data_IF_804891965858
#
_entry.id   IF_804891965858
#
_cell.length_a   1.000
_cell.length_b   1.000
_cell.length_c   1.000
_cell.angle_alpha   90.00
_cell.angle_beta   90.00
_cell.angle_gamma   90.00
#
_symmetry.space_group_name_H-M   'P 1'
#
loop_
_entity.id
_entity.type
_entity.pdbx_description
1 polymer ?
#
# COMPACT_ATOMS: atom_id res chain seq x y z
N UNK A 1 3.40 -10.15 -5.61
CA UNK A 1 3.69 -11.69 -5.74
C UNK A 1 3.81 -11.91 -7.47
N UNK A 2 2.96 -12.17 -7.96
CA UNK A 2 3.10 -12.84 -9.33
C UNK A 2 4.72 -12.08 -10.35
N UNK A 3 4.55 -10.56 -9.52
CA UNK A 3 5.79 -10.51 -10.67
C UNK A 3 7.03 -10.83 -9.90
N UNK A 4 7.22 -11.02 -8.83
CA UNK A 4 8.54 -11.94 -8.16
C UNK A 4 8.57 -13.06 -8.46
N UNK A 5 7.59 -14.36 -8.86
CA UNK A 5 8.10 -15.57 -8.84
C UNK A 5 7.66 -15.75 -10.54
N UNK A 6 7.04 -15.15 -11.54
CA UNK A 6 7.01 -15.23 -12.77
C UNK A 6 7.90 -14.44 -13.57
N UNK A 7 8.59 -12.86 -12.69
CA UNK A 7 9.69 -12.20 -13.78
C UNK A 7 8.78 -11.24 -14.32
N UNK A 8 7.28 -11.15 -14.63
CA UNK A 8 6.48 -10.17 -15.22
C UNK A 8 5.74 -9.83 -14.52
N UNK A 9 4.71 -8.46 -14.89
CA UNK A 9 3.38 -7.78 -14.52
C UNK A 9 2.03 -9.23 -14.94
N UNK A 10 1.59 -9.33 -14.13
CA UNK A 10 0.49 -10.16 -14.32
C UNK A 10 -0.83 -9.47 -16.05
N UNK A 11 -0.38 -8.02 -15.48
CA UNK A 11 -1.36 -6.77 -16.40
C UNK A 11 -1.02 -6.41 -17.15
N UNK A 12 -0.27 -5.86 -18.19
CA UNK A 12 0.69 -4.92 -19.40
C UNK A 12 -0.38 -4.20 -19.96
N UNK A 13 -0.39 -3.00 -20.60
CA UNK A 13 -0.51 -2.74 -21.96
C UNK A 13 0.73 -2.43 -22.91
N UNK A 14 0.97 -2.37 -24.04
CA UNK A 14 1.83 -2.02 -24.81
C UNK A 14 1.53 -0.71 -25.37
N UNK A 15 0.17 -0.06 -25.19
CA UNK A 15 -0.95 1.43 -25.39
C UNK A 15 0.03 2.42 -24.22
N UNK A 16 -0.31 3.47 -24.32
CA UNK A 16 0.21 4.67 -23.14
C UNK A 16 -1.18 5.30 -23.47
N UNK A 17 -1.15 5.88 -22.07
CA UNK A 17 -2.49 7.16 -22.31
C UNK A 17 -4.04 6.52 -21.77
N UNK A 18 -4.65 7.21 -22.45
CA UNK A 18 -6.37 6.50 -22.01
C UNK A 18 -6.64 5.07 -22.73
N UNK A 19 -5.96 4.79 -23.55
CA UNK A 19 -6.52 3.67 -24.42
C UNK A 19 -5.82 2.81 -23.58
N UNK A 20 -4.44 2.69 -23.03
CA UNK A 20 -3.85 1.74 -22.26
C UNK A 20 -4.30 1.28 -20.89
N UNK A 21 -4.46 2.62 -20.54
CA UNK A 21 -5.17 2.28 -19.04
C UNK A 21 -6.63 1.70 -19.16
N UNK A 22 -7.55 1.81 -20.15
CA UNK A 22 -8.70 1.03 -20.36
C UNK A 22 -8.08 -0.04 -20.69
N UNK A 23 -7.43 -1.01 -21.22
CA UNK A 23 -7.07 -2.07 -21.21
C UNK A 23 -6.48 -2.77 -20.08
N UNK A 24 -5.67 -1.92 -19.58
CA UNK A 24 -5.19 -2.80 -18.02
C UNK A 24 -6.65 -2.84 -17.19
N UNK A 25 -7.37 -1.80 -17.70
CA UNK A 25 -8.84 -1.94 -16.41
C UNK A 25 -9.39 -3.35 -16.77
N UNK A 26 -9.59 -3.45 -18.31
CA UNK A 26 -10.61 -4.82 -18.72
C UNK A 26 -9.62 -6.12 -18.40
N UNK A 27 -8.23 -5.72 -18.39
CA UNK A 27 -7.35 -6.80 -18.03
C UNK A 27 -7.83 -7.13 -16.58
N UNK A 28 -7.59 -6.43 -15.91
CA UNK A 28 -7.57 -6.39 -14.26
C UNK A 28 -8.83 -6.99 -13.83
N UNK A 29 -10.08 -6.71 -14.47
CA UNK A 29 -11.62 -6.78 -14.36
C UNK A 29 -12.03 -8.75 -14.60
N UNK A 30 -11.28 -8.48 -15.46
CA UNK A 30 -11.45 -10.12 -16.17
C UNK A 30 -10.39 -11.13 -15.53
N UNK A 31 -9.59 -10.66 -14.96
CA UNK A 31 -8.67 -11.20 -14.37
C UNK A 31 -7.78 -12.16 -15.06
N UNK A 32 -6.85 -13.23 -14.31
CA UNK A 32 -6.14 -14.23 -14.91
C UNK A 32 -6.64 -15.17 -16.06
N UNK A 33 -6.09 -14.79 -17.60
CA UNK A 33 -6.78 -15.49 -18.32
C UNK A 33 -5.30 -16.67 -18.89
N UNK A 34 -5.82 -17.46 -20.27
CA UNK A 34 -5.16 -18.41 -20.29
C UNK A 34 -3.66 -18.19 -21.34
N UNK A 35 -3.28 -16.78 -21.43
CA UNK A 35 -1.73 -16.57 -21.15
C UNK A 35 -1.05 -16.59 -20.36
N UNK A 36 -1.86 -16.20 -18.95
CA UNK A 36 -1.06 -16.36 -17.94
C UNK A 36 -0.78 -18.26 -17.61
N UNK A 37 -1.60 -18.63 -17.87
CA UNK A 37 -1.83 -20.25 -17.19
C UNK A 37 -0.42 -20.79 -18.12
N UNK A 38 0.00 -20.30 -19.04
CA UNK A 38 1.04 -20.81 -19.53
C UNK A 38 2.50 -20.76 -18.35
N UNK A 39 2.52 -19.75 -18.25
CA UNK A 39 3.76 -19.24 -16.89
C UNK A 39 3.20 -19.95 -15.67
N UNK A 40 2.01 -19.76 -15.21
CA UNK A 40 1.16 -20.95 -13.87
C UNK A 40 1.81 -22.21 -13.72
N UNK A 41 1.89 -22.86 -15.24
CA UNK A 41 2.15 -24.25 -15.00
C UNK A 41 3.53 -24.73 -14.25
N UNK A 42 4.45 -23.71 -14.87
CA UNK A 42 5.40 -23.86 -14.30
C UNK A 42 6.07 -23.73 -12.47
N UNK A 43 5.03 -23.51 -12.04
CA UNK A 43 4.99 -23.13 -10.50
C UNK A 43 4.44 -24.36 -9.68
N UNK A 44 5.15 -24.54 -8.40
CA UNK A 44 4.05 -25.66 -7.94
C UNK A 44 2.70 -25.29 -7.92
N UNK A 45 2.17 -26.35 -7.53
CA UNK A 45 0.41 -26.41 -7.12
C UNK A 45 0.34 -25.62 -6.32
N UNK A 46 0.89 -25.18 -5.44
CA UNK A 46 -0.19 -24.64 -4.05
C UNK A 46 0.92 -22.92 -4.24
N UNK A 47 1.67 -22.76 -4.96
CA UNK A 47 1.71 -21.61 -5.59
C UNK A 47 1.23 -20.68 -6.48
N UNK A 48 0.50 -21.96 -7.15
CA UNK A 48 -0.33 -21.33 -8.56
C UNK A 48 -1.77 -20.73 -7.87
N UNK A 49 -2.51 -21.95 -7.02
CA UNK A 49 -3.41 -21.39 -6.38
C UNK A 49 -3.58 -20.56 -5.34
N UNK A 50 -2.61 -20.33 -4.77
CA UNK A 50 -2.38 -19.29 -4.16
C UNK A 50 -2.34 -17.71 -4.65
N UNK A 51 -1.91 -17.88 -6.11
CA UNK A 51 -2.30 -16.48 -7.16
C UNK A 51 -3.13 -16.96 -7.78
N UNK A 52 -3.88 -17.68 -8.01
CA UNK A 52 -5.33 -17.14 -8.64
C UNK A 52 -6.60 -17.01 -7.65
N UNK A 53 -6.30 -17.07 -6.36
CA UNK A 53 -7.39 -16.73 -5.16
C UNK A 53 -7.01 -15.06 -4.38
N UNK A 54 -5.71 -15.00 -4.48
CA UNK A 54 -5.23 -13.40 -4.81
C UNK A 54 -5.63 -12.38 -5.85
N UNK A 55 -5.20 -13.18 -6.85
CA UNK A 55 -5.84 -12.18 -8.08
C UNK A 55 -6.85 -12.53 -8.58
N UNK A 56 -7.71 -12.73 -8.06
CA UNK A 56 -9.19 -13.29 -8.20
C UNK A 56 -10.17 -11.61 -8.14
N UNK A 57 -10.77 -11.57 -9.48
CA UNK A 57 -11.55 -9.92 -9.72
C UNK A 57 -12.63 -9.80 -8.92
N UNK A 58 -13.16 -10.80 -8.43
CA UNK A 58 -14.24 -10.19 -7.11
C UNK A 58 -13.93 -10.00 -6.04
N UNK A 59 -14.02 -8.72 -5.55
CA UNK A 59 -12.80 -8.52 -4.14
C UNK A 59 -13.74 -9.59 -3.23
N UNK A 60 -15.34 -9.91 -3.29
CA UNK A 60 -15.68 -11.09 -2.33
C UNK A 60 -15.34 -12.43 -1.82
N UNK A 61 -15.05 -12.84 -3.49
CA UNK A 61 -14.46 -14.12 -3.77
C UNK A 61 -12.54 -14.44 -3.48
N UNK A 62 -12.23 -13.01 -3.02
CA UNK A 62 -10.53 -13.05 -3.24
C UNK A 62 -9.70 -13.45 -1.74
N UNK A 63 -9.31 -14.33 -1.66
CA UNK A 63 -8.42 -14.78 -0.32
C UNK A 63 -8.20 -13.89 0.70
N UNK A 64 -9.28 -13.66 1.84
CA UNK A 64 -8.72 -12.88 2.91
C UNK A 64 -7.30 -13.19 3.51
N UNK A 65 -6.65 -11.86 3.99
CA UNK A 65 -5.85 -12.11 4.59
C UNK A 65 -5.00 -13.13 5.78
N UNK A 66 -6.69 -13.59 6.58
CA UNK A 66 -5.96 -14.40 7.17
C UNK A 66 -6.25 -15.88 6.91
N UNK A 67 -6.42 -16.46 5.60
CA UNK A 67 -6.60 -17.36 4.99
C UNK A 67 -4.81 -17.69 4.17
N UNK A 68 -4.19 -16.38 4.24
CA UNK A 68 -3.08 -16.33 3.20
C UNK A 68 -2.03 -16.81 4.30
N UNK A 69 -2.46 -16.47 5.37
CA UNK A 69 -1.21 -16.41 6.64
C UNK A 69 -1.41 -17.95 7.30
N UNK A 70 -2.06 -18.88 6.51
CA UNK A 70 -2.48 -20.19 6.85
C UNK A 70 -2.18 -20.88 5.43
N UNK A 71 -2.00 -20.72 4.55
CA UNK A 71 -1.90 -21.29 3.51
C UNK A 71 -0.56 -22.01 2.85
N UNK A 72 -0.75 -22.96 2.40
CA UNK A 72 0.21 -24.29 2.41
C UNK A 72 1.55 -23.85 1.55
N UNK A 73 1.17 -22.90 0.68
CA UNK A 73 2.36 -21.86 0.11
C UNK A 73 3.62 -20.92 0.86
N UNK A 74 2.81 -20.13 1.87
CA UNK A 74 3.20 -19.55 2.83
C UNK A 74 3.93 -19.97 3.99
N UNK A 75 3.28 -21.33 4.73
CA UNK A 75 3.53 -22.08 5.42
C UNK A 75 4.76 -23.13 5.69
N UNK A 76 5.20 -23.15 4.60
CA UNK A 76 5.95 -24.74 4.27
C UNK A 76 4.82 -26.03 4.77
N UNK A 77 3.61 -25.86 3.72
CA UNK A 77 2.50 -27.07 4.19
C UNK A 77 2.20 -26.91 5.61
N UNK A 78 2.20 -25.71 6.30
CA UNK A 78 1.59 -25.34 7.82
C UNK A 78 2.35 -25.73 8.19
N UNK A 79 3.61 -26.08 8.58
CA UNK A 79 4.58 -26.05 9.83
C UNK A 79 5.08 -25.29 10.52
N UNK A 80 5.38 -23.66 9.46
CA UNK A 80 5.40 -22.33 10.00
C UNK A 80 4.21 -21.33 9.89
N UNK A 81 2.72 -21.37 10.55
CA UNK A 81 1.83 -20.81 10.33
C UNK A 81 2.49 -19.28 10.84
N UNK A 82 1.72 -18.08 10.50
CA UNK A 82 2.08 -16.96 10.68
C UNK A 82 1.01 -16.51 11.74
N UNK A 83 1.33 -15.49 12.35
CA UNK A 83 0.86 -15.16 13.88
C UNK A 83 -0.31 -13.87 13.35
N UNK A 84 -1.62 -14.13 13.55
CA UNK A 84 -2.61 -13.20 12.88
C UNK A 84 -1.98 -12.02 14.36
N UNK A 85 -2.58 -10.43 13.43
CA UNK A 85 -2.11 -9.37 14.72
C UNK A 85 -3.25 -9.73 15.18
N UNK A 86 -2.85 -9.72 17.22
CA UNK A 86 -4.11 -9.27 17.79
C UNK A 86 -4.62 -8.32 18.37
N UNK A 87 -5.61 -8.02 18.00
CA UNK A 87 -5.76 -6.63 19.38
C UNK A 87 -5.44 -6.25 20.19
N UNK A 88 -4.53 -5.26 20.56
CA UNK A 88 -4.10 -5.12 21.86
C UNK A 88 -4.99 -4.21 22.85
N UNK A 89 -5.74 -4.24 24.19
CA UNK A 89 -6.76 -3.80 24.49
C UNK A 89 -5.93 -2.50 25.43
N UNK A 90 -7.07 -1.46 24.50
CA UNK A 90 -7.05 -0.09 24.82
C UNK A 90 -7.38 0.61 25.76
N UNK A 91 -6.66 1.24 26.97
CA UNK A 91 -7.03 2.41 27.73
C UNK A 91 -7.46 3.21 27.54
N UNK A 92 -8.62 3.29 28.47
CA UNK A 92 -9.03 4.82 28.24
C UNK A 92 -8.39 5.93 28.27
N UNK A 93 -7.29 6.14 29.15
CA UNK A 93 -6.38 7.57 28.97
C UNK A 93 -5.57 7.03 27.69
N UNK A 94 -4.73 6.56 27.16
CA UNK A 94 -4.22 6.27 26.08
C UNK A 94 -5.31 6.17 24.74
N UNK A 95 -6.35 5.91 24.72
CA UNK A 95 -7.07 6.49 23.65
C UNK A 95 -7.48 8.12 23.86
N UNK A 96 -8.14 8.36 25.07
CA UNK A 96 -8.10 10.02 24.77
C UNK A 96 -6.78 11.02 24.43
N UNK A 97 -5.38 10.44 25.08
CA UNK A 97 -4.25 10.81 24.16
C UNK A 97 -3.93 10.79 23.35
N UNK A 98 -4.47 9.45 22.52
CA UNK A 98 -4.37 9.70 20.57
C UNK A 98 -5.19 10.38 19.89
N UNK A 99 -6.49 10.36 20.69
CA UNK A 99 -7.46 11.03 20.30
C UNK A 99 -7.09 12.45 19.79
N UNK A 100 -6.19 12.83 21.19
CA UNK A 100 -5.92 14.19 21.05
C UNK A 100 -4.61 14.73 20.26
N UNK A 101 -3.98 13.73 20.65
CA UNK A 101 -2.36 13.53 19.37
C UNK A 101 -3.14 13.86 18.01
N UNK A 102 -4.08 13.21 17.25
CA UNK A 102 -4.65 12.96 16.14
C UNK A 102 -5.61 14.06 15.37
N UNK A 103 -6.26 14.53 16.71
CA UNK A 103 -7.15 15.84 16.50
C UNK A 103 -5.69 16.94 15.80
N UNK A 104 -4.84 17.26 17.25
CA UNK A 104 -4.00 18.45 16.70
C UNK A 104 -3.26 17.85 15.62
N UNK A 105 -3.06 16.88 15.19
CA UNK A 105 -2.08 17.01 14.29
C UNK A 105 -3.11 17.02 12.84
N UNK A 106 -4.09 16.78 12.28
CA UNK A 106 -4.78 16.62 11.08
C UNK A 106 -6.03 17.74 11.30
N UNK A 107 -6.18 18.22 12.63
CA UNK A 107 -7.04 19.24 12.91
C UNK A 107 -8.87 19.36 12.77
N UNK A 108 -8.75 18.03 13.11
CA UNK A 108 -10.23 17.22 12.93
C UNK A 108 -10.67 16.95 14.80
N UNK A 109 -12.05 17.28 14.76
CA UNK A 109 -12.03 17.15 16.13
C UNK A 109 -12.40 15.64 16.45
N UNK A 110 -12.06 15.43 18.14
CA UNK A 110 -11.81 13.95 19.11
C UNK A 110 -13.41 12.98 18.40
N UNK A 111 -14.29 13.57 18.54
CA UNK A 111 -15.53 13.19 18.52
C UNK A 111 -15.95 12.52 16.77
N UNK A 112 -15.05 13.24 15.93
CA UNK A 112 -15.68 12.80 14.62
C UNK A 112 -13.93 11.72 14.00
N UNK A 113 -12.68 11.87 14.87
CA UNK A 113 -12.17 10.44 14.59
C UNK A 113 -12.66 9.56 15.44
N UNK A 114 -13.19 9.60 16.12
CA UNK A 114 -13.71 8.45 17.45
C UNK A 114 -14.69 7.56 16.46
N UNK A 115 -15.68 8.80 15.97
CA UNK A 115 -16.69 7.77 15.50
C UNK A 115 -16.28 7.22 13.56
N UNK A 116 -15.02 7.25 13.21
CA UNK A 116 -14.15 7.00 11.82
C UNK A 116 -13.81 5.29 12.55
N UNK A 117 -12.91 5.79 13.81
CA UNK A 117 -12.30 4.57 14.42
C UNK A 117 -13.26 3.17 14.86
N UNK A 118 -14.34 3.82 15.33
CA UNK A 118 -15.63 2.64 15.85
C UNK A 118 -16.07 2.34 14.75
N UNK A 119 -16.02 3.01 13.75
CA UNK A 119 -17.12 2.63 12.49
C UNK A 119 -15.90 1.33 11.90
N UNK A 120 -14.51 1.00 12.37
CA UNK A 120 -13.90 0.20 11.80
C UNK A 120 -13.53 0.94 9.94
N UNK A 121 -13.64 1.98 9.90
CA UNK A 121 -13.45 2.37 8.36
C UNK A 121 -12.05 2.40 7.84
N UNK A 122 -11.36 2.27 7.05
CA UNK A 122 -10.30 2.21 6.37
C UNK A 122 -10.00 3.60 5.54
N UNK A 123 -10.04 4.71 6.21
CA UNK A 123 -9.61 5.88 5.88
C UNK A 123 -8.64 6.60 6.31
N UNK A 124 -7.88 7.82 5.76
CA UNK A 124 -6.60 8.73 6.01
C UNK A 124 -7.01 8.89 7.20
N UNK A 125 -8.32 9.02 8.54
CA UNK A 125 -8.72 9.63 9.86
C UNK A 125 -8.48 8.47 10.67
N UNK A 126 -8.72 7.63 10.13
CA UNK A 126 -8.46 6.07 11.02
C UNK A 126 -7.29 5.53 10.79
N UNK A 127 -6.74 5.73 9.54
CA UNK A 127 -5.00 5.40 9.12
C UNK A 127 -3.81 6.18 10.51
N UNK A 128 -4.35 7.17 9.92
CA UNK A 128 -3.40 8.36 11.13
C UNK A 128 -3.33 8.16 12.77
N UNK A 129 -4.92 7.89 13.21
CA UNK A 129 -5.30 7.53 14.37
C UNK A 129 -4.18 5.76 14.93
N UNK A 130 -4.79 4.94 14.16
CA UNK A 130 -3.89 3.76 14.05
C UNK A 130 -2.40 3.84 14.24
N UNK A 131 -1.90 4.65 13.46
CA UNK A 131 -0.34 5.08 13.26
C UNK A 131 0.53 5.59 14.81
N UNK A 132 -1.00 6.26 15.09
CA UNK A 132 -0.38 7.02 16.38
C UNK A 132 -0.39 6.52 17.63
N UNK A 133 -1.43 5.50 17.55
CA UNK A 133 -1.53 4.55 18.50
C UNK A 133 -0.66 3.32 18.52
N UNK A 134 0.10 3.00 17.86
CA UNK A 134 0.74 2.36 17.37
C UNK A 134 2.44 3.06 17.54
N UNK A 135 2.50 4.10 17.68
CA UNK A 135 3.52 4.89 18.03
C UNK A 135 3.89 4.95 19.71
N UNK A 136 2.55 5.16 20.13
CA UNK A 136 2.31 5.14 21.89
C UNK A 136 2.25 3.69 22.66
N UNK A 137 2.16 2.50 21.78
CA UNK A 137 2.44 1.63 22.33
C UNK A 137 4.50 1.27 22.04
N UNK A 138 4.64 1.63 20.91
CA UNK A 138 6.20 1.59 20.56
C UNK A 138 7.11 1.80 22.18
N UNK A 139 6.54 3.30 22.24
CA UNK A 139 7.02 4.33 23.26
C UNK A 139 6.96 4.11 24.84
N UNK A 140 5.94 3.09 25.24
CA UNK A 140 5.67 2.18 26.27
C UNK A 140 6.38 1.29 26.62
N UNK A 141 6.38 0.48 25.09
CA UNK A 141 7.59 -0.56 25.87
C UNK A 141 9.25 0.01 25.96
N UNK A 142 9.28 0.91 25.32
CA UNK A 142 11.03 1.05 25.24
C UNK A 142 10.91 1.99 26.86
N UNK A 143 10.30 2.69 27.30
CA UNK A 143 10.64 3.06 28.69
C UNK A 143 10.16 2.09 29.84
N UNK A 144 9.99 1.03 29.73
CA UNK A 144 10.17 -0.14 30.39
C UNK A 144 11.41 -0.69 30.82
N UNK A 145 12.02 -0.61 29.83
CA UNK A 145 13.52 -1.56 29.61
C UNK A 145 14.56 -0.26 30.15
N UNK A 146 14.27 0.66 30.79
CA UNK A 146 15.84 1.58 31.05
C UNK A 146 15.69 1.06 32.57
N UNK A 147 14.80 -0.12 33.28
CA UNK A 147 14.71 0.25 34.61
C UNK A 147 14.92 -0.98 35.10
N UNK A 148 15.50 -2.21 34.17
CA UNK A 148 15.40 -3.24 34.87
C UNK A 148 17.34 -4.04 34.61
N UNK A 149 17.87 -3.86 34.88
CA UNK A 149 19.31 -4.73 35.12
C UNK A 149 18.75 -6.15 34.94
N UNK A 150 19.54 -6.84 33.67
CA UNK A 150 20.43 -8.33 33.87
C UNK A 150 19.48 -9.22 34.59
N UNK A 151 18.69 -10.09 34.20
CA UNK A 151 18.10 -11.05 34.12
C UNK A 151 17.99 -12.20 32.42
N UNK A 152 19.08 -12.80 31.81
CA UNK A 152 18.79 -13.95 31.22
C UNK A 152 17.43 -15.04 31.61
N UNK A 153 16.47 -15.12 30.76
CA UNK A 153 16.06 -16.31 30.58
C UNK A 153 15.54 -16.10 28.84
N UNK A 154 15.48 -16.77 27.88
CA UNK A 154 15.06 -16.32 26.80
C UNK A 154 13.54 -16.55 26.73
N UNK A 155 12.71 -15.87 25.94
CA UNK A 155 11.33 -15.73 24.93
C UNK A 155 11.71 -15.03 23.44
N UNK A 156 11.55 -16.00 22.78
CA UNK A 156 11.32 -15.50 21.16
C UNK A 156 10.73 -14.28 21.20
N UNK A 157 10.90 -13.40 20.84
CA UNK A 157 10.43 -12.15 20.65
C UNK A 157 10.22 -11.83 19.05
N UNK A 158 9.09 -11.77 19.09
CA UNK A 158 8.95 -11.26 16.93
C UNK A 158 10.15 -10.67 16.66
N UNK A 159 11.08 -10.75 15.91
CA UNK A 159 11.87 -9.87 15.28
C UNK A 159 10.87 -9.37 14.09
N UNK A 160 10.25 -8.02 13.78
CA UNK A 160 9.93 -7.82 12.38
C UNK A 160 11.23 -7.33 11.64
N UNK A 161 11.76 -8.30 10.87
CA UNK A 161 12.63 -7.88 9.87
C UNK A 161 12.03 -6.51 8.92
N UNK A 162 12.61 -5.26 9.46
CA UNK A 162 12.94 -4.18 8.53
C UNK A 162 14.14 -3.83 7.30
N UNK A 163 13.98 -3.80 6.64
CA UNK A 163 14.70 -3.38 5.18
C UNK A 163 14.65 -2.09 5.09
N UNK A 164 16.19 -1.67 5.55
CA UNK A 164 16.23 0.32 5.15
C UNK A 164 16.44 0.13 3.90
N UNK A 165 16.10 0.34 2.90
CA UNK A 165 16.74 1.05 1.83
C UNK A 165 17.22 2.52 1.79
N UNK A 166 18.21 2.73 2.19
CA UNK A 166 19.08 4.02 2.02
C UNK A 166 19.19 4.64 0.49
N UNK A 167 18.18 5.89 0.51
CA UNK A 167 18.58 6.72 -1.09
C UNK A 167 20.00 6.92 -1.26
N UNK A 168 20.29 6.24 -2.71
CA UNK A 168 21.58 6.85 -3.59
C UNK A 168 21.25 8.15 -3.72
N UNK A 169 22.21 9.18 -2.92
CA UNK A 169 22.13 10.67 -3.56
C UNK A 169 23.35 10.28 -5.03
N UNK A 170 22.87 10.84 -6.17
CA UNK A 170 23.42 10.70 -7.43
C UNK A 170 24.05 12.20 -7.64
N UNK A 171 25.47 12.20 -7.53
CA UNK A 171 26.31 13.44 -7.25
C UNK A 171 26.25 13.97 -8.54
N UNK A 172 26.57 14.98 -9.38
CA UNK A 172 27.00 15.43 -10.84
C UNK A 172 27.82 15.36 -10.88
N UNK A 173 28.51 14.87 -11.71
CA UNK A 173 29.33 14.95 -12.63
C UNK A 173 29.20 14.80 -14.23
N UNK A 174 29.67 16.26 -14.70
CA UNK A 174 29.90 16.49 -16.26
C UNK A 174 31.55 15.93 -16.81
N UNK A 175 31.51 15.27 -17.74
CA UNK A 175 32.35 15.88 -18.80
C UNK A 175 32.16 15.13 -20.13
N UNK A 176 32.99 16.01 -21.26
CA UNK A 176 32.42 16.32 -22.89
C UNK A 176 33.30 15.32 -23.67
N UNK A 177 32.85 15.58 -24.91
CA UNK A 177 33.63 15.03 -25.81
C UNK A 177 33.66 14.51 -27.36
N UNK A 178 32.99 15.46 -28.05
CA UNK A 178 33.45 14.89 -29.47
C UNK A 178 32.95 13.30 -30.47
N UNK A 179 32.33 13.22 -31.63
CA UNK A 179 32.16 14.11 -32.83
C UNK A 179 31.51 13.31 -33.88
N UNK A 180 30.70 14.02 -34.82
CA UNK A 180 30.53 13.18 -36.23
C UNK A 180 28.87 13.44 -36.40
N UNK A 181 28.50 14.39 -37.31
CA UNK A 181 27.75 14.71 -38.39
C UNK A 181 26.88 13.70 -39.15
N UNK A 182 25.72 15.30 -39.76
CA UNK A 182 25.34 14.90 -40.84
C UNK A 182 23.65 14.40 -40.44
N UNK A 183 22.60 15.59 -41.22
CA UNK A 183 22.31 17.03 -41.63
C UNK A 183 20.87 17.19 -42.11
N UNK A 184 21.12 18.95 -42.94
CA UNK A 184 20.19 19.66 -43.02
C UNK A 184 18.65 19.97 -42.76
N UNK A 185 18.81 21.24 -42.09
CA UNK A 185 17.65 22.24 -43.01
C UNK A 185 16.19 22.15 -42.18
N UNK A 186 15.88 23.06 -41.92
CA UNK A 186 14.75 23.70 -41.61
C UNK A 186 14.00 25.51 -40.59
N UNK A 187 13.93 25.87 -41.16
CA UNK A 187 14.32 27.61 -40.63
C UNK A 187 13.21 27.57 -39.91
N UNK A 188 13.53 28.45 -38.74
CA UNK A 188 12.55 29.62 -38.22
C UNK A 188 10.91 29.55 -38.17
N UNK A 189 10.59 29.77 -36.13
CA UNK A 189 9.74 30.83 -35.87
C UNK A 189 9.86 30.75 -34.21
N UNK A 190 10.29 31.83 -33.83
CA UNK A 190 10.51 32.34 -32.69
C UNK A 190 8.74 32.98 -31.79
N UNK A 191 8.35 32.73 -31.04
CA UNK A 191 7.46 33.59 -29.94
C UNK A 191 7.73 32.86 -28.85
N UNK A 192 8.39 34.14 -28.01
CA UNK A 192 8.20 33.99 -26.46
C UNK A 192 7.02 34.93 -26.48
N UNK A 193 6.04 34.40 -24.93
CA UNK A 193 5.11 35.16 -24.80
C UNK A 193 5.30 34.61 -22.60
N UNK A 194 5.40 35.43 -22.32
CA UNK A 194 5.51 35.67 -20.81
C UNK A 194 3.87 35.44 -19.90
N UNK A 195 4.05 34.25 -19.47
CA UNK A 195 2.87 35.28 -17.96
C UNK A 195 3.59 34.54 -16.90
N UNK A 196 3.31 35.95 -16.16
CA UNK A 196 3.82 35.75 -14.54
C UNK A 196 2.47 35.22 -14.09
N UNK A 197 2.49 34.75 -12.81
CA UNK A 197 1.84 34.94 -11.62
C UNK A 197 0.48 34.51 -11.31
N UNK A 198 -0.34 33.21 -10.64
CA UNK A 198 -0.57 33.72 -9.63
C UNK A 198 -0.88 32.85 -8.58
N UNK A 199 -0.43 32.78 -7.20
CA UNK A 199 -0.84 31.89 -5.82
C UNK A 199 -2.61 31.99 -5.96
N UNK A 200 -3.25 30.58 -5.80
CA UNK A 200 -4.22 30.26 -4.97
C UNK A 200 -4.38 29.02 -4.49
N UNK A 201 -4.14 29.38 -3.21
CA UNK A 201 -4.75 27.84 -2.05
C UNK A 201 -5.39 26.58 -3.08
N UNK A 202 -5.01 25.83 -2.56
CA UNK A 202 -5.29 24.39 -2.89
C UNK A 202 -6.28 23.84 -1.48
N UNK A 203 -7.30 23.55 -1.06
CA UNK A 203 -7.86 23.90 -0.01
C UNK A 203 -8.01 22.05 -0.20
N UNK A 204 -7.97 21.70 0.68
CA UNK A 204 -7.88 20.77 1.34
C UNK A 204 -9.05 19.14 1.53
N UNK A 205 -9.41 19.50 -0.49
CA UNK A 205 -10.75 18.22 -0.19
C UNK A 205 -10.58 17.07 -0.12
N UNK A 206 -10.90 16.65 0.70
CA UNK A 206 -10.32 14.79 1.29
C UNK A 206 -12.03 14.43 1.05
N UNK A 207 -13.05 15.11 0.95
CA UNK A 207 -14.65 14.58 0.94
C UNK A 207 -14.97 13.41 0.29
N UNK A 208 -14.58 12.90 -0.62
CA UNK A 208 -14.61 12.02 -1.79
C UNK A 208 -14.47 10.89 -2.37
N UNK A 209 -14.47 9.99 -0.93
CA UNK A 209 -14.48 8.25 -1.67
C UNK A 209 -16.13 8.45 -2.33
N UNK A 210 -16.30 8.07 -3.09
CA UNK A 210 -17.57 7.18 -3.58
C UNK A 210 -17.74 6.16 -2.95
N UNK A 211 -18.93 6.23 -2.18
CA UNK A 211 -19.41 4.98 -1.31
C UNK A 211 -20.59 4.78 -2.29
N UNK A 212 -20.91 3.86 -3.22
CA UNK A 212 -21.48 2.70 -4.18
C UNK A 212 -22.77 2.28 -2.94
N UNK A 213 -23.94 3.31 -3.10
CA UNK A 213 -25.07 3.19 -2.69
C UNK A 213 -25.26 1.71 -3.00
N UNK A 214 -25.96 0.86 -1.58
CA UNK A 214 -26.86 -0.53 -1.64
C UNK A 214 -28.20 0.12 -2.16
N UNK A 215 -28.99 -0.43 -3.45
CA UNK A 215 -30.09 -0.65 -3.71
C UNK A 215 -30.72 -2.12 -2.98
N UNK A 216 -31.44 -1.93 -2.18
CA UNK A 216 -31.99 -2.99 -1.79
C UNK A 216 -33.41 -3.40 -2.77
N UNK A 217 -33.39 -4.08 -3.24
CA UNK A 217 -34.26 -4.74 -4.09
C UNK A 217 -35.79 -5.45 -3.39
N UNK A 218 -37.18 -4.88 -3.04
CA UNK A 218 -37.90 -5.35 -2.70
C UNK A 218 -38.86 -5.99 -3.59
N UNK A 219 -39.03 -7.39 -3.44
CA UNK A 219 -39.79 -8.83 -4.54
C UNK A 219 -41.14 -8.04 -4.48
N UNK A 220 -41.61 -7.79 -5.50
CA UNK A 220 -43.29 -8.27 -5.71
C UNK A 220 -43.51 -9.57 -6.06
#
# INVERSE_FOLDING_TARGET
>A
MYGIVVGRLPFRSPHYGSRGRNELVDQTSRGLSCTHNKYLVLLTPHCRDLLRKLLEPNPQMRLPLLDVMVHPWVTVQGTAPLVPYTERPIDEQLQDKVLGRTSQLIKIDKSKIAFHVQQKRFDAISGVYNLLLDEEFKSASTSNNSDRGIQTTGDQEASVIRVSIKPVTSDHGKENGDQVSQGAQGAESESATSFEGQDLQAEHDWEQAPTRKHMVHKPK
#
